data_IF_044786404856
#
_entry.id   IF_044786404856
#
_cell.length_a   1.000
_cell.length_b   1.000
_cell.length_c   1.000
_cell.angle_alpha   90.00
_cell.angle_beta   90.00
_cell.angle_gamma   90.00
#
_symmetry.space_group_name_H-M   'P 1'
#
loop_
_entity.id
_entity.type
_entity.pdbx_description
1 polymer ?
#
# COMPACT_ATOMS: atom_id res chain seq x y z
N UNK A 1 -15.88 0.89 -6.95
CA UNK A 1 -16.23 1.85 -6.10
C UNK A 1 -16.13 3.44 -6.30
N UNK A 2 -16.77 4.79 -5.90
CA UNK A 2 -16.16 5.54 -6.29
C UNK A 2 -16.52 6.52 -4.64
N UNK A 3 -15.48 7.66 -4.24
CA UNK A 3 -15.63 8.34 -2.80
C UNK A 3 -16.01 9.57 -3.95
N UNK A 4 -16.87 10.26 -3.32
CA UNK A 4 -17.26 11.79 -3.40
C UNK A 4 -17.17 12.90 -1.95
N UNK A 5 -17.59 14.39 -2.49
CA UNK A 5 -17.69 14.93 -1.50
C UNK A 5 -19.46 15.23 -1.93
N UNK A 6 -20.45 15.24 -0.92
CA UNK A 6 -21.66 15.43 -1.17
C UNK A 6 -22.06 17.57 -1.06
N UNK A 7 -21.12 18.10 -0.69
CA UNK A 7 -21.26 19.53 -0.47
C UNK A 7 -19.41 20.08 -0.97
N UNK A 8 -19.61 21.61 -1.18
CA UNK A 8 -17.95 22.12 -1.28
C UNK A 8 -17.45 22.01 -0.03
N UNK A 9 -16.35 21.06 -0.16
CA UNK A 9 -15.40 20.54 1.22
C UNK A 9 -14.32 21.77 1.11
N UNK A 10 -13.85 22.07 2.26
CA UNK A 10 -12.31 22.74 3.01
C UNK A 10 -11.45 21.54 2.55
N UNK A 11 -9.94 21.83 1.57
CA UNK A 11 -9.19 21.44 1.40
C UNK A 11 -8.60 20.37 2.11
N UNK A 12 -8.37 21.20 3.71
CA UNK A 12 -7.30 20.51 4.67
C UNK A 12 -8.56 19.00 5.27
N UNK A 13 -9.42 19.05 5.46
CA UNK A 13 -10.21 18.18 6.17
C UNK A 13 -10.71 16.74 4.91
N UNK A 14 -10.35 17.28 3.59
CA UNK A 14 -10.62 16.11 3.16
C UNK A 14 -9.16 15.67 2.74
N UNK A 15 -8.33 16.37 2.40
CA UNK A 15 -6.78 15.62 2.36
C UNK A 15 -6.81 14.73 3.41
N UNK A 16 -6.50 15.08 4.71
CA UNK A 16 -6.55 14.38 5.96
C UNK A 16 -7.38 13.51 5.92
N UNK A 17 -8.43 13.09 5.88
CA UNK A 17 -9.36 11.95 5.78
C UNK A 17 -9.19 11.24 4.45
N UNK A 18 -8.81 11.73 3.15
CA UNK A 18 -8.32 10.86 2.28
C UNK A 18 -6.90 10.13 2.54
N UNK A 19 -5.77 10.67 3.08
CA UNK A 19 -5.06 9.87 3.82
C UNK A 19 -5.07 8.66 4.61
N UNK A 20 -5.88 9.26 5.83
CA UNK A 20 -5.92 8.09 6.72
C UNK A 20 -6.95 7.20 5.97
N UNK A 21 -7.98 7.75 5.03
CA UNK A 21 -8.73 6.11 4.01
C UNK A 21 -7.47 5.33 3.65
N UNK A 22 -7.06 6.10 2.76
CA UNK A 22 -6.01 5.08 1.58
C UNK A 22 -5.10 4.43 2.95
N UNK A 23 -4.68 4.68 3.96
CA UNK A 23 -4.07 3.70 4.74
C UNK A 23 -4.38 2.94 5.22
N UNK A 24 -5.78 2.71 5.87
CA UNK A 24 -6.66 1.77 6.49
C UNK A 24 -7.14 0.79 5.45
N UNK A 25 -7.38 1.03 3.67
CA UNK A 25 -7.33 0.22 2.58
C UNK A 25 -6.32 -0.37 2.52
N UNK A 26 -4.97 0.39 2.46
CA UNK A 26 -3.71 -0.84 2.70
C UNK A 26 -3.38 -1.16 3.59
N UNK A 27 -4.31 -1.66 4.65
CA UNK A 27 -4.14 -2.48 5.56
C UNK A 27 -5.09 -3.31 5.54
N UNK A 28 -6.00 -3.41 4.38
CA UNK A 28 -6.99 -4.78 4.13
C UNK A 28 -8.59 -4.37 4.46
N UNK A 29 -8.42 -3.05 4.87
CA UNK A 29 -9.39 -3.08 5.40
C UNK A 29 -11.01 -2.60 4.47
N UNK A 30 -12.14 -3.28 4.82
CA UNK A 30 -13.91 -2.70 4.10
C UNK A 30 -13.60 -1.38 3.82
N UNK A 31 -14.39 -0.84 2.63
CA UNK A 31 -13.75 0.39 2.29
C UNK A 31 -15.02 1.31 3.35
N UNK A 32 -15.60 1.13 3.62
CA UNK A 32 -17.15 1.65 4.19
C UNK A 32 -16.27 1.67 5.53
N UNK A 33 -15.85 0.72 6.51
CA UNK A 33 -14.88 0.78 7.66
C UNK A 33 -13.48 1.49 7.63
N UNK A 34 -12.86 1.76 6.90
CA UNK A 34 -11.84 2.11 6.73
C UNK A 34 -12.09 3.74 6.51
N UNK A 35 -13.17 4.29 6.04
CA UNK A 35 -14.17 5.33 5.92
C UNK A 35 -14.20 6.18 7.24
N UNK A 36 -14.93 4.89 7.86
CA UNK A 36 -15.29 5.18 9.16
C UNK A 36 -14.33 5.58 10.18
N UNK A 37 -13.80 4.44 10.38
CA UNK A 37 -11.97 4.67 11.08
C UNK A 37 -11.71 6.47 10.53
N UNK A 38 -11.00 6.68 9.27
CA UNK A 38 -10.33 7.56 9.33
C UNK A 38 -10.97 8.79 10.15
N UNK A 39 -12.74 9.14 9.41
CA UNK A 39 -13.25 9.80 9.96
C UNK A 39 -12.70 10.31 11.93
N UNK A 40 -13.14 9.72 12.34
CA UNK A 40 -12.86 9.16 13.57
C UNK A 40 -11.34 9.79 14.00
N UNK A 41 -10.47 8.90 13.36
CA UNK A 41 -9.24 9.66 13.44
C UNK A 41 -8.87 11.08 13.67
N UNK A 42 -9.29 11.32 12.22
CA UNK A 42 -9.30 13.19 12.24
C UNK A 42 -10.22 14.10 13.13
N UNK A 43 -11.37 13.40 13.73
CA UNK A 43 -11.82 14.14 14.96
C UNK A 43 -10.94 13.47 15.98
N UNK A 44 -10.40 13.47 16.38
CA UNK A 44 -9.10 13.07 17.27
C UNK A 44 -8.60 13.67 17.55
N UNK A 45 -8.00 14.69 16.36
CA UNK A 45 -7.00 15.40 16.08
C UNK A 45 -7.43 16.67 15.49
N UNK A 46 -8.40 17.25 15.27
CA UNK A 46 -8.95 18.47 14.98
C UNK A 46 -9.43 19.41 16.03
N UNK A 47 -9.00 20.48 15.81
CA UNK A 47 -9.40 21.67 16.51
C UNK A 47 -11.39 22.01 16.52
N UNK A 48 -11.44 22.33 17.84
CA UNK A 48 -13.12 22.51 18.16
C UNK A 48 -13.90 23.22 16.79
N UNK A 49 -13.30 24.06 16.13
CA UNK A 49 -13.99 24.68 14.86
C UNK A 49 -13.89 23.49 14.05
N UNK A 50 -13.13 22.79 13.57
CA UNK A 50 -12.85 21.76 12.69
C UNK A 50 -13.83 20.36 12.96
N UNK A 51 -13.94 20.30 14.24
CA UNK A 51 -14.74 19.11 14.31
C UNK A 51 -16.23 19.03 13.47
N UNK A 52 -16.83 20.58 13.60
CA UNK A 52 -18.07 20.53 13.06
C UNK A 52 -18.30 19.51 11.75
N UNK A 53 -19.45 19.53 12.11
CA UNK A 53 -19.94 18.13 10.82
C UNK A 53 -19.26 18.38 9.37
N UNK A 54 -19.65 20.21 8.58
CA UNK A 54 -19.39 20.40 7.89
C UNK A 54 -18.04 19.94 7.20
N UNK A 55 -17.07 19.98 7.95
CA UNK A 55 -15.52 19.87 7.62
C UNK A 55 -15.10 18.09 7.29
N UNK A 56 -15.82 17.12 7.72
CA UNK A 56 -15.65 16.19 7.75
C UNK A 56 -17.08 15.00 7.41
N UNK A 57 -18.09 15.14 7.54
CA UNK A 57 -19.16 14.79 7.18
C UNK A 57 -19.38 14.68 5.23
N UNK A 58 -18.74 15.33 5.00
CA UNK A 58 -18.89 15.34 3.12
C UNK A 58 -18.54 14.46 2.21
N UNK A 59 -17.37 13.72 2.76
CA UNK A 59 -17.25 12.41 2.13
C UNK A 59 -17.77 10.91 2.33
N UNK A 60 -18.39 10.79 0.93
CA UNK A 60 -19.22 9.51 1.20
C UNK A 60 -18.73 8.36 0.30
N UNK A 61 -19.08 7.14 -0.16
CA UNK A 61 -18.77 5.89 -1.17
C UNK A 61 -19.93 5.52 -1.47
N UNK A 62 -19.89 5.18 -2.79
CA UNK A 62 -20.94 4.69 -3.23
C UNK A 62 -20.06 3.68 -4.14
N UNK A 63 -21.04 2.39 -4.17
CA UNK A 63 -21.06 0.90 -4.76
C UNK A 63 -20.68 -0.24 -3.87
N UNK A 64 -19.69 -1.05 -4.50
CA UNK A 64 -19.34 -2.13 -3.60
C UNK A 64 -18.10 -1.61 -2.66
N UNK A 65 -18.52 -2.32 -1.12
CA UNK A 65 -17.37 -1.78 0.13
C UNK A 65 -16.48 -2.90 0.74
N UNK A 66 -16.20 -4.02 -0.60
CA UNK A 66 -15.30 -4.87 -0.09
C UNK A 66 -14.02 -4.62 -0.21
N UNK A 67 -13.18 -5.19 0.73
CA UNK A 67 -11.51 -5.09 0.95
C UNK A 67 -11.40 -5.15 -0.41
N UNK A 68 -9.92 -4.27 -0.45
CA UNK A 68 -8.97 -4.60 -1.44
C UNK A 68 -8.21 -5.37 -1.37
N UNK A 69 -7.89 -6.17 -2.06
CA UNK A 69 -7.08 -7.56 -1.83
C UNK A 69 -5.79 -7.01 -2.55
N UNK A 70 -4.97 -6.31 -1.89
CA UNK A 70 -3.60 -5.92 -2.10
C UNK A 70 -2.70 -7.04 -2.27
N UNK A 71 -2.67 -7.59 -3.34
CA UNK A 71 -1.65 -8.53 -3.64
C UNK A 71 -0.41 -8.34 -3.59
N UNK A 72 0.24 -8.88 -2.22
CA UNK A 72 1.71 -8.54 -1.56
C UNK A 72 2.41 -9.22 -2.86
N UNK A 73 3.01 -8.97 -3.87
CA UNK A 73 3.81 -9.60 -4.47
C UNK A 73 5.48 -9.66 -4.16
N UNK A 74 5.57 -10.90 -3.46
CA UNK A 74 6.79 -11.74 -2.67
C UNK A 74 8.05 -11.84 -4.05
N UNK A 75 8.57 -10.64 -4.16
CA UNK A 75 9.72 -10.41 -4.66
C UNK A 75 11.35 -11.33 -4.61
N UNK A 76 10.85 -11.95 -3.26
CA UNK A 76 12.32 -13.04 -2.62
C UNK A 76 12.04 -14.41 -3.61
N UNK A 77 11.22 -14.92 -3.87
CA UNK A 77 11.39 -16.12 -5.02
C UNK A 77 12.47 -15.96 -6.21
N UNK A 78 12.07 -14.49 -6.72
CA UNK A 78 12.98 -14.13 -7.97
C UNK A 78 14.31 -13.65 -7.80
N UNK A 79 14.73 -12.99 -5.95
CA UNK A 79 16.01 -12.59 -5.39
C UNK A 79 16.50 -14.16 -5.60
N UNK A 80 15.72 -15.18 -4.99
CA UNK A 80 16.59 -16.75 -4.79
C UNK A 80 17.08 -17.04 -5.90
N UNK A 81 16.23 -17.08 -7.28
CA UNK A 81 16.31 -17.30 -8.19
C UNK A 81 17.49 -16.37 -9.26
N UNK A 82 17.58 -15.31 -9.03
CA UNK A 82 18.82 -14.71 -9.37
C UNK A 82 20.12 -14.94 -8.50
N UNK A 83 19.97 -15.15 -7.73
CA UNK A 83 21.10 -15.75 -6.78
C UNK A 83 21.64 -16.93 -7.39
N UNK A 84 20.80 -17.62 -7.32
CA UNK A 84 21.35 -19.32 -7.54
C UNK A 84 21.90 -18.92 -8.91
N UNK A 85 21.37 -18.47 -10.10
CA UNK A 85 21.69 -18.16 -11.43
C UNK A 85 23.43 -17.41 -11.64
N UNK A 86 23.46 -16.69 -10.58
CA UNK A 86 24.69 -15.65 -10.35
C UNK A 86 25.35 -16.90 -9.69
N UNK A 87 25.31 -17.60 -8.88
CA UNK A 87 25.96 -18.64 -7.81
C UNK A 87 26.64 -20.03 -9.19
N UNK A 88 25.43 -20.16 -10.00
CA UNK A 88 26.21 -21.18 -11.10
C UNK A 88 26.96 -20.48 -12.42
N UNK A 89 26.82 -19.33 -12.32
CA UNK A 89 27.72 -19.54 -13.64
C UNK A 89 29.27 -18.69 -13.10
N UNK A 90 29.33 -18.65 -11.39
CA UNK A 90 30.70 -18.66 -10.70
C UNK A 90 31.18 -20.02 -10.62
N UNK A 91 30.27 -20.78 -10.22
CA UNK A 91 30.88 -22.46 -10.28
C UNK A 91 31.09 -22.95 -11.43
N UNK A 92 30.85 -22.82 -12.60
CA UNK A 92 31.21 -23.05 -14.04
C UNK A 92 32.19 -22.21 -14.67
N UNK A 93 32.71 -20.82 -14.19
CA UNK A 93 34.12 -19.98 -14.69
C UNK A 93 35.25 -20.82 -13.86
N UNK A 94 34.91 -21.05 -12.41
CA UNK A 94 36.01 -21.85 -12.00
C UNK A 94 36.79 -22.96 -12.32
N UNK A 95 35.66 -24.26 -12.70
CA UNK A 95 35.42 -25.04 -13.38
C UNK A 95 36.30 -25.60 -14.59
N UNK A 96 35.97 -24.27 -15.59
CA UNK A 96 36.54 -23.65 -17.52
C UNK A 96 37.77 -23.47 -16.35
N UNK A 97 38.41 -22.71 -15.65
CA UNK A 97 39.96 -22.17 -15.31
C UNK A 97 40.59 -23.45 -14.56
N UNK A 98 39.91 -24.67 -13.79
CA UNK A 98 40.92 -25.56 -13.48
C UNK A 98 41.19 -26.70 -14.25
N UNK A 99 39.49 -26.63 -15.02
CA UNK A 99 40.31 -28.11 -16.13
C UNK A 99 41.34 -28.18 -17.21
N UNK A 100 42.07 -26.79 -17.22
CA UNK A 100 43.41 -26.46 -18.28
C UNK A 100 44.87 -26.95 -17.61
N UNK A 101 44.97 -27.88 -16.44
CA UNK A 101 46.11 -27.66 -15.56
C UNK A 101 46.63 -29.01 -15.51
N UNK A 102 46.06 -30.03 -16.36
CA UNK A 102 46.05 -31.30 -16.08
C UNK A 102 46.56 -32.11 -17.10
N UNK A 103 48.09 -31.42 -17.71
CA UNK A 103 48.99 -32.09 -18.39
C UNK A 103 50.16 -31.27 -18.73
N UNK A 104 51.09 -31.66 -17.63
CA UNK A 104 52.38 -31.56 -17.53
C UNK A 104 53.12 -33.06 -16.09
#
# INVERSE_FOLDING_TARGET
SVMATIWRADEHPVYRISVLFHKNIAAGMRKDDALRVAKIDYLKTANKERSLPYYWSNMVIMGNTDPIELIHQNYLPWFIAVAILFGLIIVLNIWRKTGGKSEY
#
